data_IF_156752517698
#
_entry.id   IF_156752517698
#
_cell.length_a   1.000
_cell.length_b   1.000
_cell.length_c   1.000
_cell.angle_alpha   90.00
_cell.angle_beta   90.00
_cell.angle_gamma   90.00
#
_symmetry.space_group_name_H-M   'P 1'
#
loop_
_entity.id
_entity.type
_entity.pdbx_description
1 polymer ?
#
# COMPACT_ATOMS: atom_id res chain seq x y z
N UNK A 1 10.53 25.18 -10.30
CA UNK A 1 11.57 24.41 -9.52
C UNK A 1 11.44 23.85 -7.98
N UNK A 2 10.92 22.49 -7.72
CA UNK A 2 10.72 22.31 -6.36
C UNK A 2 11.68 21.57 -5.95
N UNK A 3 12.75 22.22 -5.44
CA UNK A 3 13.73 22.06 -4.59
C UNK A 3 13.42 20.90 -3.47
N UNK A 4 13.79 19.39 -3.45
CA UNK A 4 13.30 18.55 -2.50
C UNK A 4 14.06 19.69 -1.49
N UNK A 5 13.80 19.68 -0.36
CA UNK A 5 14.14 20.34 1.03
C UNK A 5 15.04 18.94 1.65
N UNK A 6 15.98 18.10 1.08
CA UNK A 6 16.87 17.19 1.60
C UNK A 6 16.86 17.97 3.16
N UNK A 7 16.85 17.50 4.19
CA UNK A 7 17.16 17.86 5.21
C UNK A 7 18.20 17.41 5.46
N UNK A 8 19.26 18.13 5.56
CA UNK A 8 20.96 17.92 5.70
C UNK A 8 21.60 16.79 6.34
N UNK A 9 21.01 15.42 6.05
CA UNK A 9 21.13 14.32 6.61
C UNK A 9 22.50 13.66 5.72
N UNK A 10 23.01 14.02 4.64
CA UNK A 10 23.53 13.55 3.86
C UNK A 10 25.12 12.55 4.87
N UNK A 11 25.08 12.53 5.70
CA UNK A 11 26.67 12.19 6.75
C UNK A 11 25.98 11.40 7.65
N UNK A 12 24.55 10.84 7.72
CA UNK A 12 23.65 10.12 8.64
C UNK A 12 23.54 8.34 7.52
N UNK A 13 22.90 8.58 6.23
CA UNK A 13 23.13 7.85 5.33
C UNK A 13 23.69 7.01 5.12
N UNK A 14 25.34 7.71 5.04
CA UNK A 14 26.47 6.93 4.51
C UNK A 14 26.84 6.26 5.41
N UNK A 15 26.40 5.95 6.87
CA UNK A 15 26.81 4.98 7.89
C UNK A 15 25.52 4.11 8.23
N UNK A 16 24.55 3.63 7.65
CA UNK A 16 23.55 2.46 7.81
C UNK A 16 23.66 1.39 6.89
N UNK A 17 24.60 0.87 7.37
CA UNK A 17 24.66 -0.49 6.97
C UNK A 17 22.85 -1.30 7.81
N UNK A 18 22.27 -1.30 6.71
CA UNK A 18 21.56 -2.07 6.84
C UNK A 18 21.09 -3.35 7.12
N UNK A 19 22.03 -3.94 8.20
CA UNK A 19 22.21 -5.44 8.23
C UNK A 19 20.67 -5.98 8.45
N UNK A 20 19.82 -6.06 6.92
CA UNK A 20 19.01 -7.22 6.79
C UNK A 20 19.47 -7.96 7.44
N UNK A 21 18.77 -8.92 8.54
CA UNK A 21 18.73 -10.33 9.00
C UNK A 21 18.01 -10.75 8.57
N UNK A 22 18.02 -12.08 7.14
CA UNK A 22 17.34 -12.37 6.36
C UNK A 22 16.65 -13.61 7.29
N UNK A 23 15.58 -12.89 7.15
CA UNK A 23 14.43 -14.06 7.63
C UNK A 23 13.99 -14.95 6.42
N UNK A 24 13.97 -16.25 6.91
CA UNK A 24 14.17 -17.45 5.57
C UNK A 24 12.33 -17.41 5.24
N UNK A 25 12.37 -16.31 4.12
CA UNK A 25 10.85 -16.65 3.41
C UNK A 25 11.40 -16.94 1.90
N UNK A 26 10.27 -18.25 1.92
CA UNK A 26 9.91 -19.02 0.39
C UNK A 26 9.05 -17.70 -0.21
N UNK A 27 9.57 -17.07 -1.35
CA UNK A 27 9.02 -16.40 -2.35
C UNK A 27 8.34 -16.77 -3.24
N UNK A 28 7.34 -15.94 -3.53
CA UNK A 28 6.25 -16.66 -4.85
C UNK A 28 7.04 -17.18 -5.65
N UNK A 29 6.99 -18.09 -6.23
CA UNK A 29 7.71 -18.82 -7.46
C UNK A 29 7.54 -17.79 -8.71
N UNK A 30 8.72 -17.36 -9.40
CA UNK A 30 9.10 -16.67 -10.95
C UNK A 30 9.17 -15.30 -10.88
N UNK A 31 9.45 -14.78 -9.40
CA UNK A 31 10.20 -13.27 -9.84
C UNK A 31 11.27 -13.49 -8.79
N UNK A 32 12.32 -13.68 -9.66
CA UNK A 32 13.99 -13.18 -8.85
C UNK A 32 13.97 -11.81 -8.21
N UNK A 33 13.69 -11.29 -7.45
CA UNK A 33 13.70 -10.68 -6.58
C UNK A 33 14.84 -11.03 -5.69
N UNK A 34 16.10 -10.36 -5.98
CA UNK A 34 17.24 -10.72 -5.49
C UNK A 34 16.91 -11.24 -4.09
N UNK A 35 17.24 -12.38 -3.55
CA UNK A 35 17.03 -12.96 -2.09
C UNK A 35 18.05 -12.08 -1.13
N UNK A 36 16.79 -11.38 0.33
CA UNK A 36 18.20 -11.30 0.69
C UNK A 36 19.40 -11.29 0.90
N UNK A 37 19.71 -13.08 0.57
CA UNK A 37 21.32 -13.34 0.52
C UNK A 37 21.91 -13.28 -0.47
N UNK A 38 21.10 -12.75 -1.54
CA UNK A 38 21.72 -12.20 -2.88
C UNK A 38 22.33 -10.96 -2.92
N UNK A 39 21.56 -10.05 -1.95
CA UNK A 39 21.87 -8.67 -1.35
C UNK A 39 23.55 -8.56 -0.45
N UNK A 40 24.44 -9.33 -0.66
CA UNK A 40 25.39 -9.26 0.05
C UNK A 40 26.50 -7.91 0.32
N UNK A 41 26.04 -7.07 -0.94
CA UNK A 41 26.34 -5.73 -0.73
C UNK A 41 25.80 -5.21 0.32
N UNK A 42 26.37 -4.06 1.12
CA UNK A 42 25.06 -3.74 2.22
C UNK A 42 25.03 -2.18 0.97
N UNK A 43 22.88 -2.62 1.15
CA UNK A 43 22.23 -1.64 0.59
C UNK A 43 22.69 -0.31 1.03
N UNK A 44 23.64 0.44 0.43
CA UNK A 44 23.80 2.19 0.40
C UNK A 44 22.34 2.54 -0.32
N UNK A 45 21.59 2.86 -0.07
CA UNK A 45 20.46 3.92 -0.38
C UNK A 45 20.77 4.66 -0.61
N UNK A 46 21.31 5.06 -1.87
CA UNK A 46 21.58 6.22 -2.00
C UNK A 46 20.72 7.22 -2.92
N UNK A 47 19.62 7.59 -2.01
CA UNK A 47 18.26 8.21 -2.28
C UNK A 47 18.60 9.67 -2.98
N UNK A 48 19.82 9.99 -3.29
CA UNK A 48 20.20 11.32 -3.95
C UNK A 48 19.89 11.08 -5.34
N UNK A 49 19.95 9.40 -5.92
CA UNK A 49 20.22 9.47 -7.51
C UNK A 49 18.64 9.21 -7.85
N UNK A 50 17.97 9.43 -6.49
CA UNK A 50 16.28 9.13 -7.43
C UNK A 50 15.96 10.05 -8.11
N UNK A 51 16.35 10.23 -9.47
CA UNK A 51 16.04 11.17 -10.11
C UNK A 51 15.03 11.67 -10.93
N UNK A 52 14.25 12.32 -10.15
CA UNK A 52 12.90 12.88 -9.84
C UNK A 52 12.83 13.63 -11.87
N UNK A 53 13.95 13.52 -11.69
CA UNK A 53 14.59 14.60 -13.41
C UNK A 53 13.90 13.72 -14.78
N UNK A 54 13.45 12.14 -14.57
CA UNK A 54 12.84 11.96 -15.69
C UNK A 54 11.31 12.47 -16.14
N UNK A 55 11.40 13.92 -16.50
CA UNK A 55 9.53 14.17 -16.56
C UNK A 55 9.11 13.42 -17.87
N UNK A 56 9.90 12.47 -18.54
CA UNK A 56 8.88 11.58 -19.34
C UNK A 56 8.55 10.02 -18.49
N UNK A 57 9.34 9.89 -17.99
CA UNK A 57 8.60 8.48 -16.78
C UNK A 57 7.48 9.27 -16.35
N UNK A 58 7.82 10.20 -15.51
CA UNK A 58 6.35 10.64 -14.99
C UNK A 58 5.31 11.07 -15.57
N UNK A 59 5.38 11.90 -16.69
CA UNK A 59 4.45 12.11 -17.64
C UNK A 59 3.76 10.43 -18.24
N UNK A 60 4.50 9.59 -18.98
CA UNK A 60 4.22 8.35 -19.39
C UNK A 60 3.62 7.48 -18.24
N UNK A 61 3.78 7.41 -16.87
CA UNK A 61 3.13 6.43 -15.69
C UNK A 61 1.49 7.68 -15.45
N UNK A 62 1.82 8.85 -15.44
CA UNK A 62 0.91 10.02 -15.35
C UNK A 62 -0.73 9.40 -16.30
N UNK A 63 -0.16 9.04 -17.53
CA UNK A 63 -0.64 8.43 -18.97
C UNK A 63 -1.69 7.20 -18.58
N UNK A 64 -0.69 6.25 -18.10
CA UNK A 64 -1.29 5.33 -17.65
C UNK A 64 -1.79 4.93 -16.91
N UNK A 65 -1.63 5.72 -15.44
CA UNK A 65 -2.96 6.06 -14.48
C UNK A 65 -4.34 6.10 -14.53
N UNK A 66 -3.88 7.19 -15.70
CA UNK A 66 -5.48 7.80 -16.02
C UNK A 66 -6.01 6.95 -16.96
N UNK A 67 -5.01 6.26 -17.85
CA UNK A 67 -5.82 5.20 -18.73
C UNK A 67 -6.66 3.82 -18.25
N UNK A 68 -5.03 3.71 -17.65
CA UNK A 68 -6.01 2.10 -17.00
C UNK A 68 -6.73 2.08 -16.11
N UNK A 69 -6.72 3.60 -15.03
CA UNK A 69 -8.02 3.43 -14.06
C UNK A 69 -9.13 4.02 -14.79
N UNK A 70 -9.67 4.91 -16.21
CA UNK A 70 -10.71 4.66 -16.30
C UNK A 70 -11.10 3.79 -17.13
N UNK A 71 -10.30 2.96 -17.44
CA UNK A 71 -11.00 1.55 -18.38
C UNK A 71 -11.17 0.75 -17.15
N UNK A 72 -10.52 0.35 -16.21
CA UNK A 72 -11.09 -0.40 -14.66
C UNK A 72 -12.38 0.01 -14.44
N UNK A 73 -12.57 1.27 -14.26
CA UNK A 73 -13.76 2.20 -13.55
C UNK A 73 -15.02 1.76 -15.01
N UNK A 74 -14.84 1.76 -15.80
CA UNK A 74 -15.90 1.72 -16.77
C UNK A 74 -16.34 -0.07 -17.09
N UNK A 75 -15.39 -0.75 -17.47
CA UNK A 75 -14.89 -2.21 -17.33
C UNK A 75 -15.97 -2.89 -15.69
N UNK A 76 -15.89 -2.28 -14.78
CA UNK A 76 -15.83 -2.65 -13.45
C UNK A 76 -17.27 -1.81 -12.70
N UNK A 77 -18.01 -0.94 -13.73
CA UNK A 77 -18.97 0.13 -13.60
C UNK A 77 -20.11 -1.41 -13.20
N UNK A 78 -20.66 -2.11 -13.62
CA UNK A 78 -21.72 -2.80 -13.37
C UNK A 78 -21.06 -3.81 -11.64
N UNK A 79 -19.81 -4.35 -11.61
CA UNK A 79 -19.76 -4.85 -10.15
C UNK A 79 -19.92 -3.74 -8.89
N UNK A 80 -19.44 -2.45 -9.32
CA UNK A 80 -18.90 -1.20 -8.00
C UNK A 80 -20.65 -1.10 -7.94
N UNK A 81 -21.41 -1.08 -8.94
CA UNK A 81 -22.79 -0.82 -8.68
C UNK A 81 -23.52 -1.83 -7.61
N UNK A 82 -23.53 -2.73 -8.20
CA UNK A 82 -23.72 -4.17 -7.41
C UNK A 82 -23.10 -4.16 -5.76
N UNK A 83 -21.67 -4.16 -5.82
CA UNK A 83 -21.37 -3.94 -4.63
C UNK A 83 -21.63 -2.86 -3.84
N UNK A 84 -21.92 -1.83 -4.29
CA UNK A 84 -22.95 -0.46 -3.46
C UNK A 84 -24.39 -1.22 -3.04
N UNK A 85 -24.94 -1.15 -3.98
CA UNK A 85 -25.96 -2.05 -3.30
C UNK A 85 -26.10 -3.39 -2.63
N UNK A 86 -25.00 -4.03 -2.76
CA UNK A 86 -25.12 -5.26 -1.62
C UNK A 86 -24.65 -4.74 -0.25
N UNK A 87 -23.57 -4.00 -0.19
CA UNK A 87 -23.46 -2.86 0.90
C UNK A 87 -24.78 -1.62 1.28
N UNK A 88 -25.06 -1.54 1.10
CA UNK A 88 -26.34 -0.50 1.55
C UNK A 88 -27.64 -1.46 1.96
N UNK A 89 -27.84 -2.28 1.77
CA UNK A 89 -28.78 -3.68 2.32
C UNK A 89 -28.15 -4.54 3.45
N UNK A 90 -26.69 -4.50 3.76
CA UNK A 90 -26.46 -5.45 4.45
C UNK A 90 -26.25 -4.24 6.01
N UNK A 91 -26.04 -2.67 5.13
CA UNK A 91 -25.46 -1.94 6.41
C UNK A 91 -25.90 -0.89 6.34
N UNK A 92 -27.70 -1.06 6.69
CA UNK A 92 -29.05 0.09 6.52
C UNK A 92 -28.05 1.16 7.41
N UNK A 93 -28.33 2.72 6.93
CA UNK A 93 -28.09 4.03 7.82
C UNK A 93 -26.37 4.28 7.77
N UNK A 94 -25.44 3.77 6.62
CA UNK A 94 -24.13 3.65 6.47
C UNK A 94 -24.02 4.04 5.46
N UNK A 95 -23.03 5.10 4.53
CA UNK A 95 -22.58 5.19 3.30
C UNK A 95 -21.86 4.00 2.98
N UNK A 96 -22.31 3.50 1.81
CA UNK A 96 -21.39 2.20 1.63
C UNK A 96 -20.00 2.60 0.88
N UNK A 97 -19.90 3.93 0.71
CA UNK A 97 -18.51 4.33 0.30
C UNK A 97 -17.66 4.82 1.88
N UNK A 98 -16.89 3.94 2.13
CA UNK A 98 -16.02 4.24 3.07
C UNK A 98 -14.93 5.66 3.20
N UNK A 99 -14.54 6.66 4.17
CA UNK A 99 -13.22 7.03 3.53
C UNK A 99 -12.18 7.28 5.06
N UNK A 100 -11.51 7.69 4.83
CA UNK A 100 -10.36 7.44 5.57
C UNK A 100 -8.93 8.65 5.12
N UNK A 101 -8.83 9.43 6.16
CA UNK A 101 -7.45 10.00 5.82
C UNK A 101 -5.99 9.30 5.60
N UNK A 102 -5.22 9.54 4.76
CA UNK A 102 -4.13 8.73 3.95
C UNK A 102 -3.25 9.86 4.11
N UNK A 103 -1.98 9.31 4.24
CA UNK A 103 -0.44 10.35 3.65
C UNK A 103 -0.16 10.01 2.62
N UNK A 104 -0.12 11.14 1.91
CA UNK A 104 0.08 10.93 0.32
C UNK A 104 1.59 11.15 0.15
N UNK A 105 1.79 11.82 -1.44
CA UNK A 105 3.01 12.33 -1.94
C UNK A 105 3.78 13.65 -0.93
N UNK A 106 4.81 13.69 -0.74
CA UNK A 106 5.06 14.87 0.42
C UNK A 106 4.49 15.06 1.35
N UNK A 107 4.33 14.02 1.90
CA UNK A 107 3.05 14.26 3.28
C UNK A 107 1.82 14.47 2.89
N UNK A 108 1.51 15.25 1.87
CA UNK A 108 -0.12 15.75 1.71
C UNK A 108 -1.16 14.87 2.54
N UNK A 109 -1.70 15.08 3.24
CA UNK A 109 -3.59 14.45 3.19
C UNK A 109 -4.19 14.53 2.31
N UNK A 110 -4.77 13.41 1.86
CA UNK A 110 -5.75 13.00 0.57
C UNK A 110 -6.64 11.70 1.51
N UNK A 111 -8.42 11.76 1.14
CA UNK A 111 -9.04 10.97 1.57
C UNK A 111 -9.34 9.40 0.40
N UNK A 112 -8.63 8.70 1.01
CA UNK A 112 -8.63 7.75 0.70
C UNK A 112 -10.20 6.75 0.39
N UNK A 113 -10.95 6.28 -0.71
CA UNK A 113 -11.58 5.96 -0.51
C UNK A 113 -11.65 4.36 -0.92
N UNK A 114 -12.86 3.75 -0.19
CA UNK A 114 -12.93 2.21 0.18
C UNK A 114 -14.33 1.61 0.49
N UNK A 115 -14.67 0.57 -0.29
CA UNK A 115 -16.30 0.13 0.66
C UNK A 115 -16.29 -0.20 1.20
N UNK A 116 -17.57 -0.10 2.50
CA UNK A 116 -17.56 -0.23 3.51
C UNK A 116 -17.42 -1.45 3.77
N UNK A 117 -16.43 -2.21 4.49
CA UNK A 117 -16.55 -3.52 4.76
C UNK A 117 -16.56 -4.06 6.46
N UNK A 118 -17.12 -2.74 7.53
CA UNK A 118 -17.43 -2.95 8.62
C UNK A 118 -18.53 -2.58 8.93
N UNK A 119 -18.85 -2.51 10.26
CA UNK A 119 -20.49 -2.02 10.38
C UNK A 119 -20.00 -0.65 10.79
N UNK A 120 -21.32 0.50 10.87
CA UNK A 120 -21.34 1.61 11.77
C UNK A 120 -20.78 2.20 12.91
N UNK A 121 -20.61 1.11 13.69
CA UNK A 121 -20.02 1.71 15.00
C UNK A 121 -18.56 0.92 14.91
N UNK A 122 -18.10 -0.10 14.05
CA UNK A 122 -16.94 -0.64 14.18
C UNK A 122 -15.89 0.65 15.01
N UNK A 123 -15.74 1.48 14.72
CA UNK A 123 -14.40 2.50 15.79
C UNK A 123 -14.73 2.26 17.04
N UNK A 124 -16.22 2.81 17.58
CA UNK A 124 -16.44 2.35 19.32
C UNK A 124 -15.99 1.27 19.69
N UNK A 125 -16.71 0.07 19.02
CA UNK A 125 -16.24 -1.24 18.92
C UNK A 125 -14.58 -1.82 19.27
N UNK A 126 -13.71 -0.75 18.42
CA UNK A 126 -12.19 -0.96 18.34
C UNK A 126 -11.73 -1.00 19.61
N UNK A 127 -12.44 0.15 20.64
CA UNK A 127 -12.19 0.29 21.72
C UNK A 127 -11.82 -1.30 22.86
N UNK A 128 -12.88 -1.95 23.08
CA UNK A 128 -13.65 -2.71 23.43
C UNK A 128 -12.56 -4.09 22.96
N UNK A 129 -12.33 -4.21 21.84
CA UNK A 129 -11.12 -5.81 21.12
C UNK A 129 -10.01 -5.01 21.43
N UNK A 130 -9.24 -3.86 21.17
CA UNK A 130 -8.04 -3.67 21.70
C UNK A 130 -7.02 -4.88 22.29
N UNK A 131 -7.40 -5.36 23.34
CA UNK A 131 -6.88 -6.13 24.25
C UNK A 131 -6.79 -8.11 23.34
N UNK A 132 -7.66 -7.94 22.36
CA UNK A 132 -7.58 -9.16 21.53
C UNK A 132 -6.61 -8.67 20.38
N UNK A 133 -5.91 -7.71 20.29
CA UNK A 133 -4.76 -7.66 19.60
C UNK A 133 -3.78 -8.35 19.32
N UNK A 134 -3.60 -9.09 17.59
CA UNK A 134 -3.23 -10.58 17.34
C UNK A 134 -1.77 -10.13 16.72
N UNK A 135 -1.69 -9.03 17.02
CA UNK A 135 0.18 -8.35 16.02
C UNK A 135 0.28 -7.04 17.37
N UNK A 136 1.54 -7.54 17.06
CA UNK A 136 2.71 -6.58 18.01
C UNK A 136 2.37 -4.98 17.28
N UNK A 137 2.72 -4.00 17.81
CA UNK A 137 2.92 -2.25 17.64
C UNK A 137 1.34 -2.25 17.35
N UNK A 138 1.23 -0.55 16.48
CA UNK A 138 0.05 0.34 16.99
C UNK A 138 -1.11 0.01 16.12
N UNK A 139 -0.91 -1.07 15.03
CA UNK A 139 -1.76 -1.23 13.83
C UNK A 139 -2.70 -2.79 14.26
N UNK A 140 -3.86 -2.23 15.16
CA UNK A 140 -5.03 -3.12 15.46
C UNK A 140 -5.21 -4.19 14.51
N UNK A 141 -5.12 -6.00 14.53
CA UNK A 141 -4.93 -6.98 13.94
C UNK A 141 -6.08 -8.06 14.33
N UNK A 142 -6.81 -8.55 13.96
CA UNK A 142 -7.73 -10.22 14.82
C UNK A 142 -7.94 -10.63 13.64
N UNK A 143 -8.01 -11.84 13.12
CA UNK A 143 -8.52 -12.95 12.69
C UNK A 143 -9.72 -12.86 12.35
N UNK A 144 -10.47 -13.07 13.78
CA UNK A 144 -12.13 -13.22 13.15
C UNK A 144 -12.66 -11.94 14.13
N UNK A 145 -12.46 -10.58 13.36
CA UNK A 145 -13.29 -9.33 13.54
C UNK A 145 -14.43 -9.38 13.42
N UNK A 146 -14.88 -9.30 14.29
CA UNK A 146 -16.69 -9.32 15.05
C UNK A 146 -17.01 -7.68 14.25
N UNK A 147 -16.65 -7.13 13.88
CA UNK A 147 -16.70 -5.55 13.15
C UNK A 147 -17.00 -5.96 11.46
N UNK A 148 -16.62 -6.98 10.82
CA UNK A 148 -16.25 -7.14 9.42
C UNK A 148 -17.77 -7.73 9.20
N UNK A 149 -18.81 -7.02 8.75
CA UNK A 149 -19.87 -7.90 7.78
C UNK A 149 -19.93 -8.93 6.96
N UNK A 150 -20.87 -9.62 6.85
CA UNK A 150 -20.95 -10.64 5.59
C UNK A 150 -20.49 -10.40 4.25
N UNK A 151 -20.70 -9.13 4.46
CA UNK A 151 -20.56 -8.51 2.49
C UNK A 151 -19.22 -8.15 3.00
N UNK A 152 -18.87 -7.49 3.82
CA UNK A 152 -17.28 -6.92 4.20
C UNK A 152 -16.76 -7.85 4.18
N UNK A 153 -16.64 -9.42 4.41
CA UNK A 153 -15.91 -10.42 4.66
C UNK A 153 -15.47 -11.07 3.09
N UNK A 154 -16.38 -11.01 2.35
CA UNK A 154 -16.48 -11.49 0.60
C UNK A 154 -15.46 -10.45 -0.01
N UNK A 155 -15.91 -8.55 0.25
CA UNK A 155 -15.09 -7.89 -0.34
C UNK A 155 -13.74 -7.79 -0.10
N UNK A 156 -13.68 -7.92 1.49
CA UNK A 156 -11.94 -7.80 1.88
C UNK A 156 -10.97 -9.62 0.97
N UNK A 157 -12.00 -10.63 1.24
CA UNK A 157 -10.72 -11.57 0.29
C UNK A 157 -11.05 -11.53 -0.80
N UNK A 158 -11.35 -10.78 -1.93
CA UNK A 158 -11.95 -10.92 -3.37
C UNK A 158 -10.95 -9.13 -3.58
N UNK A 159 -10.79 -8.61 -2.49
CA UNK A 159 -9.89 -7.07 -2.71
C UNK A 159 -10.60 -5.73 -3.43
N UNK A 160 -12.41 -6.00 -3.66
CA UNK A 160 -13.06 -5.36 -3.98
C UNK A 160 -13.26 -4.37 -3.15
N UNK A 161 -13.11 -3.98 -1.90
CA UNK A 161 -13.25 -3.27 -1.32
C UNK A 161 -12.12 -2.16 -1.49
N UNK A 162 -11.62 -2.22 -2.51
CA UNK A 162 -10.48 -1.28 -2.79
C UNK A 162 -10.56 -0.59 -4.26
N UNK A 163 -11.23 -1.21 -4.77
CA UNK A 163 -11.71 -0.37 -6.24
C UNK A 163 -12.16 1.06 -6.21
N UNK A 164 -12.39 1.38 -5.40
CA UNK A 164 -12.76 2.61 -5.32
C UNK A 164 -11.82 4.01 -5.17
N UNK A 165 -10.46 2.76 -4.90
CA UNK A 165 -8.94 3.75 -5.26
C UNK A 165 -8.89 4.24 -6.18
N UNK A 166 -9.24 3.56 -7.38
CA UNK A 166 -9.21 3.85 -9.03
C UNK A 166 -9.45 5.24 -8.85
N UNK A 167 -10.57 6.43 -7.90
CA UNK A 167 -11.26 7.87 -8.37
C UNK A 167 -10.18 8.06 -7.68
N UNK A 168 -8.93 7.51 -6.45
CA UNK A 168 -8.11 8.58 -6.61
C UNK A 168 -6.88 8.68 -7.06
N UNK A 169 -6.73 7.64 -7.84
CA UNK A 169 -5.92 7.44 -8.83
C UNK A 169 -6.17 8.93 -9.87
N UNK A 170 -7.08 8.79 -10.52
CA UNK A 170 -8.05 9.70 -11.45
C UNK A 170 -7.76 11.03 -10.85
N UNK A 171 -8.26 11.20 -9.73
CA UNK A 171 -7.63 12.69 -9.14
C UNK A 171 -6.38 12.97 -9.34
N UNK A 172 -5.46 11.97 -8.89
CA UNK A 172 -3.82 12.42 -8.90
C UNK A 172 -3.52 11.97 -7.40
N UNK A 173 -4.42 11.86 -6.78
CA UNK A 173 -3.70 11.57 -4.89
C UNK A 173 -2.96 10.33 -4.96
N UNK A 174 -2.99 9.39 -5.78
CA UNK A 174 -2.86 8.05 -6.32
C UNK A 174 -2.15 7.91 -7.36
N UNK A 175 -1.39 6.98 -7.45
CA UNK A 175 -0.66 6.07 -8.74
C UNK A 175 -1.59 4.57 -8.53
N UNK A 176 -1.61 3.79 -9.54
CA UNK A 176 -1.79 2.47 -9.72
C UNK A 176 -0.23 1.95 -8.95
N UNK A 177 0.50 1.92 -8.95
CA UNK A 177 1.78 1.05 -8.49
C UNK A 177 2.82 2.38 -7.61
N UNK A 178 3.04 2.08 -6.49
CA UNK A 178 3.47 2.46 -5.16
C UNK A 178 3.36 1.97 -3.91
N UNK A 179 4.28 2.55 -3.07
CA UNK A 179 3.80 2.23 -1.62
C UNK A 179 2.62 2.59 -1.27
N UNK A 180 2.20 1.30 0.04
CA UNK A 180 0.61 1.55 0.51
C UNK A 180 0.57 2.55 1.74
N UNK A 181 -0.48 3.53 0.74
CA UNK A 181 -0.71 4.45 1.74
C UNK A 181 -1.20 4.66 3.70
N UNK A 182 -0.02 4.97 4.38
CA UNK A 182 -0.75 4.97 5.68
C UNK A 182 -1.60 6.00 6.95
N UNK A 183 -1.88 5.70 7.44
CA UNK A 183 -3.23 6.84 9.17
C UNK A 183 -1.85 7.77 8.95
N UNK A 184 -1.62 9.03 9.17
CA UNK A 184 -0.71 9.73 9.83
C UNK A 184 -0.88 9.48 10.89
N UNK A 185 -1.70 9.33 12.14
CA UNK A 185 -1.08 8.74 13.43
C UNK A 185 -0.12 7.09 13.27
N UNK A 186 -0.28 6.65 12.05
CA UNK A 186 1.04 5.73 12.03
C UNK A 186 2.45 6.18 11.71
N UNK A 187 2.17 7.25 10.38
CA UNK A 187 3.39 7.46 9.75
C UNK A 187 3.84 8.39 10.99
N UNK A 188 3.41 9.19 11.30
CA UNK A 188 4.49 10.08 12.51
C UNK A 188 4.94 8.82 13.72
N UNK A 189 4.30 7.87 14.09
CA UNK A 189 4.98 6.53 15.56
C UNK A 189 5.98 6.05 14.47
N UNK A 190 6.02 5.82 13.36
CA UNK A 190 6.76 5.01 12.38
C UNK A 190 8.33 5.63 12.05
N UNK A 191 7.93 7.19 11.63
CA UNK A 191 8.87 8.17 11.29
C UNK A 191 10.18 8.60 12.67
N UNK A 192 9.14 8.63 14.04
CA UNK A 192 9.58 8.65 15.41
C UNK A 192 11.16 7.88 15.40
N UNK A 193 10.50 6.55 15.29
CA UNK A 193 11.23 4.99 15.49
C UNK A 193 12.26 5.21 14.57
N UNK A 194 12.10 5.82 13.56
CA UNK A 194 12.97 5.49 12.24
C UNK A 194 12.21 6.49 11.15
N UNK A 195 13.46 7.95 11.41
CA UNK A 195 12.80 8.98 10.29
C UNK A 195 12.91 8.31 8.84
N UNK A 196 13.56 7.52 8.20
CA UNK A 196 13.57 6.99 7.04
C UNK A 196 12.58 6.22 6.40
N UNK A 197 11.56 5.81 7.08
CA UNK A 197 10.16 5.91 7.11
C UNK A 197 9.29 6.94 6.36
N UNK A 198 9.60 8.09 6.42
CA UNK A 198 9.39 9.79 5.41
C UNK A 198 9.55 9.23 3.67
N UNK A 199 10.66 8.89 3.53
CA UNK A 199 11.64 8.42 2.13
C UNK A 199 9.91 8.19 1.10
N UNK A 200 9.11 7.02 1.71
CA UNK A 200 8.26 6.51 1.14
C UNK A 200 7.19 7.58 0.18
N UNK A 201 6.98 8.68 1.32
CA UNK A 201 6.33 9.49 0.49
C UNK A 201 6.92 10.55 -0.36
N UNK A 202 8.33 10.05 -0.90
CA UNK A 202 8.74 10.93 -2.24
C UNK A 202 7.81 10.62 -3.51
N UNK A 203 7.07 9.81 -3.94
CA UNK A 203 6.41 8.98 -4.66
C UNK A 203 4.88 8.85 -4.43
N UNK A 204 4.01 8.90 -5.58
CA UNK A 204 2.82 8.76 -5.04
C UNK A 204 2.24 7.53 -4.77
N UNK A 205 1.31 7.26 -3.36
CA UNK A 205 0.92 5.59 -2.94
C UNK A 205 0.20 5.45 -3.86
N UNK A 206 0.70 4.34 -3.77
CA UNK A 206 -0.42 3.13 -5.03
C UNK A 206 -1.13 2.32 -4.34
N UNK A 207 -1.79 1.83 -5.05
CA UNK A 207 -3.54 0.80 -4.80
C UNK A 207 -2.31 -0.63 -5.32
N UNK A 208 -1.42 -1.17 -5.55
CA UNK A 208 -0.70 -2.11 -5.35
C UNK A 208 0.92 -1.72 -5.27
N UNK A 209 2.21 -1.97 -4.99
CA UNK A 209 3.50 -2.07 -5.37
C UNK A 209 4.31 -3.20 -4.39
N UNK A 210 5.43 -2.99 -4.93
CA UNK A 210 6.31 -4.24 -3.94
C UNK A 210 6.49 -4.54 -3.06
N UNK A 211 5.91 -3.93 -1.78
CA UNK A 211 5.91 -4.82 -0.46
C UNK A 211 4.57 -5.19 -0.57
N UNK A 212 3.46 -5.48 -1.37
CA UNK A 212 2.28 -5.85 -1.19
C UNK A 212 2.35 -7.23 -2.11
N UNK A 213 2.99 -7.55 -3.21
CA UNK A 213 3.18 -8.33 -4.19
C UNK A 213 3.85 -9.51 -3.40
N UNK A 214 5.29 -8.57 -2.56
CA UNK A 214 6.80 -9.53 -1.89
C UNK A 214 6.60 -9.75 -0.62
N UNK A 215 5.69 -9.19 0.39
CA UNK A 215 5.52 -9.15 1.95
C UNK A 215 4.42 -9.99 1.90
N UNK A 216 4.74 -10.84 3.15
CA UNK A 216 3.60 -11.71 3.68
C UNK A 216 2.66 -10.75 4.45
N UNK A 217 1.76 -11.57 4.93
CA UNK A 217 0.34 -10.78 5.78
C UNK A 217 1.65 -10.92 7.04
N UNK A 218 2.29 -11.24 7.84
CA UNK A 218 2.97 -11.21 9.02
C UNK A 218 4.28 -9.99 8.74
N UNK A 219 4.64 -9.21 7.36
CA UNK A 219 5.65 -8.79 7.25
C UNK A 219 5.69 -7.13 7.92
N UNK A 220 6.64 -6.82 8.78
CA UNK A 220 6.73 -5.29 9.94
C UNK A 220 6.59 -4.44 9.00
N UNK A 221 6.08 -3.45 9.51
CA UNK A 221 6.13 -1.97 8.91
C UNK A 221 7.31 -1.53 8.23
N UNK A 222 8.71 -1.92 8.97
CA UNK A 222 10.01 -1.73 8.67
C UNK A 222 10.25 -2.55 7.23
N UNK A 223 10.08 -3.92 7.07
CA UNK A 223 10.29 -4.88 6.19
C UNK A 223 9.48 -4.45 5.05
N UNK A 224 8.32 -3.95 5.02
CA UNK A 224 7.55 -3.41 3.83
C UNK A 224 8.36 -1.88 3.68
N UNK A 225 8.65 -0.90 4.30
CA UNK A 225 9.51 0.10 3.72
C UNK A 225 10.47 -0.29 3.24
N UNK A 226 11.13 -1.22 3.57
CA UNK A 226 12.38 -1.64 2.94
C UNK A 226 12.14 -1.71 1.37
N UNK A 227 11.10 -2.80 0.92
CA UNK A 227 10.40 -2.73 -0.27
C UNK A 227 10.33 -1.97 -0.98
N UNK A 228 9.44 -0.85 -0.11
CA UNK A 228 8.87 0.57 -0.32
C UNK A 228 10.31 1.66 -1.00
N UNK A 229 11.42 1.47 -0.33
CA UNK A 229 12.67 2.18 -0.64
C UNK A 229 12.76 1.75 -2.08
N UNK A 230 13.28 0.27 -1.98
CA UNK A 230 13.64 -0.76 -3.41
C UNK A 230 13.09 0.06 -4.58
N UNK A 231 11.50 0.14 -4.65
CA UNK A 231 10.85 0.58 -5.44
C UNK A 231 11.34 1.77 -5.86
N UNK A 232 11.40 2.83 -4.96
CA UNK A 232 11.91 3.95 -5.37
C UNK A 232 12.76 4.25 -6.00
N UNK A 233 13.47 3.37 -5.72
CA UNK A 233 15.30 3.47 -6.05
C UNK A 233 15.15 2.73 -8.07
N UNK A 234 14.39 1.98 -7.86
CA UNK A 234 14.26 1.38 -8.92
C UNK A 234 13.03 2.04 -9.68
N UNK A 235 12.85 2.93 -9.96
CA UNK A 235 11.28 3.57 -10.33
C UNK A 235 11.29 3.58 -12.03
N UNK A 236 10.52 2.89 -12.37
CA UNK A 236 10.96 2.33 -14.15
C UNK A 236 9.28 2.09 -14.59
N UNK A 237 8.58 2.30 -16.37
CA UNK A 237 7.88 1.67 -17.06
C UNK A 237 7.64 0.30 -16.57
N UNK A 238 8.92 -0.13 -16.76
CA UNK A 238 8.82 -2.20 -16.88
C UNK A 238 8.90 -2.43 -15.31
N UNK A 239 9.44 -2.04 -14.54
CA UNK A 239 8.72 -1.80 -13.02
C UNK A 239 7.46 -1.72 -12.54
N UNK A 240 7.02 -0.61 -12.99
CA UNK A 240 5.50 -0.95 -12.91
C UNK A 240 4.67 -2.08 -13.16
N UNK A 241 5.31 -2.04 -14.46
CA UNK A 241 4.30 -2.73 -15.30
C UNK A 241 4.53 -4.62 -14.98
N UNK A 242 5.79 -4.82 -14.45
CA UNK A 242 6.25 -6.01 -13.79
C UNK A 242 5.17 -6.49 -12.58
N UNK A 243 4.96 -5.01 -11.31
CA UNK A 243 4.52 -5.43 -10.32
C UNK A 243 2.82 -5.27 -10.55
N UNK A 244 2.56 -4.70 -11.79
CA UNK A 244 1.05 -4.78 -11.86
C UNK A 244 0.51 -6.67 -12.56
N UNK A 245 1.54 -7.11 -13.41
CA UNK A 245 1.57 -8.22 -13.53
C UNK A 245 1.42 -9.55 -12.32
N UNK A 246 2.21 -9.31 -11.62
CA UNK A 246 2.46 -10.00 -10.42
C UNK A 246 1.37 -9.68 -9.54
N UNK A 247 0.65 -8.71 -9.29
CA UNK A 247 -0.42 -8.80 -8.92
C UNK A 247 -1.85 -9.17 -8.89
N UNK A 248 -1.92 -9.43 -10.29
CA UNK A 248 -3.04 -9.83 -10.98
C UNK A 248 -2.61 -11.58 -10.61
N UNK A 249 -1.67 -12.02 -10.56
CA UNK A 249 -1.06 -13.51 -10.22
C UNK A 249 -1.15 -13.78 -9.08
N UNK A 250 -0.82 -12.73 -8.20
CA UNK A 250 -1.10 -12.88 -6.72
C UNK A 250 -2.44 -12.74 -5.65
N UNK A 251 -3.38 -12.19 -6.94
CA UNK A 251 -5.11 -12.33 -6.77
C UNK A 251 -5.70 -13.49 -7.26
N UNK A 252 -5.13 -14.21 -7.98
CA UNK A 252 -5.35 -15.50 -8.50
C UNK A 252 -4.78 -16.67 -7.89
N UNK A 253 -3.89 -16.34 -6.82
CA UNK A 253 -3.38 -17.81 -6.03
C UNK A 253 -3.76 -17.51 -4.78
N UNK A 254 -4.55 -18.69 -3.86
CA UNK A 254 -4.50 -18.65 -2.90
C UNK A 254 -4.06 -18.32 -1.71
N UNK A 255 -2.51 -17.74 -2.61
CA UNK A 255 -1.78 -16.92 -0.85
C UNK A 255 -2.34 -15.47 -0.67
N UNK A 256 -3.01 -15.35 -1.41
CA UNK A 256 -3.57 -13.65 -1.43
C UNK A 256 -4.32 -13.81 -0.28
N UNK A 257 -4.61 -14.58 0.61
CA UNK A 257 -6.32 -14.93 1.51
C UNK A 257 -5.83 -15.60 2.53
N UNK A 258 -4.25 -15.85 3.25
CA UNK A 258 -3.91 -16.19 4.13
C UNK A 258 -4.22 -14.78 5.49
N UNK A 259 -4.85 -14.31 5.66
CA UNK A 259 -5.08 -12.95 6.77
C UNK A 259 -6.78 -13.45 6.87
N UNK A 260 -7.60 -14.36 6.00
CA UNK A 260 -8.92 -13.88 6.03
C UNK A 260 -9.61 -15.07 6.10
N UNK A 261 -8.82 -15.90 6.72
CA UNK A 261 -9.52 -17.35 6.66
C UNK A 261 -10.46 -17.52 8.61
#
# INVERSE_FOLDING_TARGET
MATLRVHDSTEYWKKIDLMVKPASYPMAAGYDVPSVDTIRRPLTLDLSEVSHEDRVYWAVRRAQDILLSSLALVALSPLLLVTYAAIWIDSPGASPIFTQQRVGRNGKLFKMYKFRTMCPDAEQKLKDLMERNEKDGPVFKMKNDPRITRVGKFLRKTSIDELPQLFNVLKGEMSIVGPRPERPFFVKQFIAQKPEYDYRHNVKPGITGLAQIAGKYNTSAYDKMIYDLLYIQDVSVKTDLMIMLQTFKVLLTKSSTEGVK
#
